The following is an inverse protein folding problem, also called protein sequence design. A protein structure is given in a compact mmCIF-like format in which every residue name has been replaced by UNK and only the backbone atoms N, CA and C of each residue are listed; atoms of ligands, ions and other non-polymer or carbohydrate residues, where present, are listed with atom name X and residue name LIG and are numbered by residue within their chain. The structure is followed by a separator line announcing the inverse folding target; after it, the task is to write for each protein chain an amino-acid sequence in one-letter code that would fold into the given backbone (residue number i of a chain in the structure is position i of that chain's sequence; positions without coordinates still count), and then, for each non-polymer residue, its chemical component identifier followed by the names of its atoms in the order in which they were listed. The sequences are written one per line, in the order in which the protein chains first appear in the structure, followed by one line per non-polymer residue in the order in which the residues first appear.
data_IF_900896250791
#
_entry.id   IF_900896250791
#
_cell.length_a   1.000
_cell.length_b   1.000
_cell.length_c   1.000
_cell.angle_alpha   90.00
_cell.angle_beta   90.00
_cell.angle_gamma   90.00
#
_symmetry.space_group_name_H-M   'P 1'
#
loop_
_entity.id
_entity.type
_entity.pdbx_description
1 polymer ?
#
# COMPACT_ATOMS: atom_id res chain seq x y z
N UNK A 1 -20.66 2.79 -2.22
CA UNK A 1 -19.99 2.06 -1.28
C UNK A 1 -18.87 1.60 -2.04
N UNK A 2 -17.77 1.37 -1.66
CA UNK A 2 -16.25 0.72 -1.54
C UNK A 2 -16.89 -0.67 -1.74
N UNK A 3 -16.40 -1.43 -2.88
CA UNK A 3 -16.54 -3.06 -2.18
C UNK A 3 -14.77 -3.67 -2.22
N UNK A 4 -14.62 -4.49 -1.70
CA UNK A 4 -13.33 -5.49 -1.56
C UNK A 4 -13.51 -6.81 -1.54
N UNK A 5 -12.44 -7.22 -2.16
CA UNK A 5 -12.27 -8.89 -2.38
C UNK A 5 -11.78 -9.45 -1.33
N UNK A 6 -13.15 -10.46 -0.73
CA UNK A 6 -12.65 -11.73 0.70
C UNK A 6 -12.01 -12.56 0.04
N UNK A 7 -11.14 -12.88 0.52
CA UNK A 7 -10.27 -14.30 0.39
C UNK A 7 -9.85 -15.27 0.80
N UNK A 8 -9.57 -16.33 0.70
CA UNK A 8 -9.14 -17.00 1.48
C UNK A 8 -7.44 -17.24 1.77
N UNK A 9 -6.73 -17.89 2.68
CA UNK A 9 -5.39 -17.46 2.32
C UNK A 9 -4.51 -18.67 1.16
N UNK A 10 -5.25 -18.56 0.63
CA UNK A 10 -4.69 -19.28 -0.88
C UNK A 10 -5.11 -18.04 -2.12
N UNK A 11 -5.70 -16.59 -1.51
CA UNK A 11 -5.98 -15.49 -2.50
C UNK A 11 -7.25 -16.44 -3.22
N UNK A 12 -7.58 -17.15 -2.55
CA UNK A 12 -9.08 -17.37 -3.70
C UNK A 12 -10.35 -16.35 -3.49
N UNK A 13 -10.93 -15.79 -4.47
CA UNK A 13 -12.18 -14.97 -3.87
C UNK A 13 -12.68 -16.53 -3.55
N UNK A 14 -13.22 -15.42 -2.05
CA UNK A 14 -14.75 -16.59 -1.42
C UNK A 14 -16.08 -15.06 -1.53
N UNK A 15 -16.12 -13.96 -1.87
CA UNK A 15 -16.68 -12.71 -1.59
C UNK A 15 -16.48 -11.80 -1.72
N UNK A 16 -17.31 -10.92 -1.67
CA UNK A 16 -17.01 -9.43 -1.23
C UNK A 16 -17.52 -8.47 0.04
N UNK A 17 -17.40 -7.51 -0.02
CA UNK A 17 -17.82 -6.75 1.61
C UNK A 17 -17.56 -5.57 1.11
N UNK A 18 -18.23 -4.59 2.22
CA UNK A 18 -17.81 -2.96 2.41
C UNK A 18 -16.22 -2.98 3.39
N UNK A 19 -15.63 -2.10 2.68
CA UNK A 19 -14.29 -1.75 3.10
C UNK A 19 -14.50 -1.21 4.53
N UNK A 20 -15.28 -0.64 5.27
CA UNK A 20 -15.44 -0.36 6.49
C UNK A 20 -15.94 -1.38 7.43
N UNK A 21 -16.66 -2.36 7.43
CA UNK A 21 -17.52 -3.83 7.75
C UNK A 21 -16.33 -4.51 7.59
N UNK A 22 -15.51 -4.84 6.94
CA UNK A 22 -14.68 -6.09 6.87
C UNK A 22 -13.60 -5.23 7.66
N UNK A 23 -12.65 -3.78 8.25
CA UNK A 23 -11.79 -3.67 8.81
C UNK A 23 -12.11 -3.71 10.33
N UNK A 24 -13.08 -3.59 10.39
CA UNK A 24 -14.27 -4.00 11.57
C UNK A 24 -14.10 -5.29 12.13
N UNK A 25 -14.66 -6.02 11.31
CA UNK A 25 -14.74 -7.57 11.84
C UNK A 25 -13.31 -8.39 11.66
N UNK A 26 -12.16 -7.92 11.02
CA UNK A 26 -10.96 -8.24 10.60
C UNK A 26 -11.00 -9.32 9.49
N UNK A 27 -11.59 -9.18 8.47
CA UNK A 27 -11.86 -10.50 7.58
C UNK A 27 -10.44 -10.53 6.50
N UNK A 28 -9.86 -11.13 6.01
CA UNK A 28 -8.86 -11.50 5.19
C UNK A 28 -9.48 -11.36 3.65
N UNK A 29 -8.81 -10.10 3.28
CA UNK A 29 -9.17 -9.54 2.01
C UNK A 29 -8.08 -9.06 0.77
N UNK A 30 -8.39 -8.96 -0.19
CA UNK A 30 -6.97 -8.47 -1.21
C UNK A 30 -6.65 -7.14 -1.09
N UNK A 31 -5.55 -6.70 -0.90
CA UNK A 31 -4.91 -6.01 -1.35
C UNK A 31 -3.72 -5.51 -2.10
N UNK A 32 -3.21 -4.88 -2.52
CA UNK A 32 -2.07 -3.95 -3.55
C UNK A 32 -1.28 -3.13 -2.45
N UNK A 33 0.24 -3.54 -2.71
CA UNK A 33 1.20 -2.59 -2.79
C UNK A 33 2.07 -2.30 -3.92
N UNK A 34 2.69 -0.87 -3.66
CA UNK A 34 3.23 -0.73 -5.13
C UNK A 34 4.54 0.41 -4.41
N UNK A 35 5.33 -0.07 -4.90
CA UNK A 35 6.79 0.20 -4.99
C UNK A 35 7.24 1.45 -5.93
N UNK A 36 7.56 2.52 -6.22
CA UNK A 36 7.95 2.99 -7.23
C UNK A 36 9.49 3.32 -6.68
N UNK A 37 10.62 3.11 -7.80
CA UNK A 37 12.04 4.03 -7.12
C UNK A 37 12.28 4.43 -8.59
N UNK A 38 13.31 5.52 -8.30
CA UNK A 38 13.58 6.26 -9.00
C UNK A 38 15.16 5.87 -9.94
N UNK A 39 15.86 6.24 -10.78
CA UNK A 39 16.96 6.17 -11.37
C UNK A 39 18.23 5.40 -10.41
N UNK A 40 18.09 6.67 -8.87
CA UNK A 40 19.13 6.42 -8.33
C UNK A 40 18.90 5.28 -7.14
N UNK A 41 17.85 4.29 -7.63
CA UNK A 41 17.30 3.16 -6.40
C UNK A 41 16.17 4.09 -4.96
N UNK A 42 16.24 5.12 -5.20
CA UNK A 42 15.47 5.60 -4.00
C UNK A 42 14.14 5.68 -4.32
N UNK A 43 13.03 5.19 -3.55
CA UNK A 43 11.83 4.46 -3.20
C UNK A 43 10.61 5.82 -2.75
N UNK A 44 9.89 6.38 -3.34
CA UNK A 44 8.99 6.95 -3.38
C UNK A 44 8.01 6.77 -1.89
N UNK A 45 8.00 7.58 -0.94
CA UNK A 45 7.03 7.19 -0.18
C UNK A 45 5.69 8.14 -0.09
N UNK A 46 4.82 8.15 0.30
CA UNK A 46 3.78 9.14 0.34
C UNK A 46 3.56 9.03 2.20
N UNK A 47 3.01 10.35 2.57
CA UNK A 47 2.26 10.72 4.01
C UNK A 47 1.12 11.09 3.34
N UNK A 48 -0.09 10.29 4.29
CA UNK A 48 -1.30 9.84 4.14
C UNK A 48 -1.71 11.00 4.54
N UNK A 49 -3.06 11.22 3.90
CA UNK A 49 -3.79 12.84 4.29
C UNK A 49 -4.48 12.16 5.84
N UNK A 50 -4.44 13.01 6.27
CA UNK A 50 -4.93 13.45 7.88
C UNK A 50 -6.50 12.84 7.76
N UNK A 51 -7.18 12.80 6.66
CA UNK A 51 -8.16 12.48 6.39
C UNK A 51 -8.68 11.11 6.17
N UNK A 52 -7.94 10.60 6.33
CA UNK A 52 -7.81 9.08 6.12
C UNK A 52 -8.58 8.71 7.42
N UNK A 53 -8.98 7.47 7.26
CA UNK A 53 -10.26 6.34 8.43
C UNK A 53 -9.17 5.90 9.67
N UNK A 54 -7.98 5.53 9.01
CA UNK A 54 -7.09 4.93 9.57
C UNK A 54 -5.63 5.54 9.24
N UNK A 55 -4.68 5.34 10.19
CA UNK A 55 -3.03 5.74 9.83
C UNK A 55 -3.73 7.13 9.15
N UNK A 56 -4.00 7.82 9.61
CA UNK A 56 -3.67 8.68 9.05
C UNK A 56 -2.57 9.57 9.37
N UNK A 57 -1.81 10.59 8.55
CA UNK A 57 -0.71 11.25 8.82
C UNK A 57 0.88 10.36 8.78
N UNK A 58 0.56 9.25 8.46
CA UNK A 58 1.42 8.20 8.12
C UNK A 58 1.81 7.76 7.17
N UNK A 59 3.55 7.78 7.22
CA UNK A 59 4.00 7.51 5.76
C UNK A 59 4.55 5.91 5.68
N UNK A 60 4.44 5.97 4.31
CA UNK A 60 4.12 4.46 3.79
C UNK A 60 5.03 4.34 2.50
N UNK A 61 5.01 3.29 1.49
CA UNK A 61 5.15 2.86 0.16
C UNK A 61 4.90 3.86 -0.45
N UNK A 62 4.99 3.91 -1.83
CA UNK A 62 4.16 4.87 -3.32
C UNK A 62 2.78 5.04 -2.89
N UNK A 63 2.15 3.75 -2.91
CA UNK A 63 0.56 3.56 -2.66
C UNK A 63 0.22 2.10 -2.53
N UNK A 64 -0.95 2.50 -1.64
CA UNK A 64 -1.70 0.81 -1.08
C UNK A 64 -2.84 1.10 -1.60
N UNK A 65 -3.76 -0.13 -1.52
CA UNK A 65 -4.48 -0.04 -1.79
C UNK A 65 -5.61 -1.35 -2.42
N UNK A 66 -7.04 -1.55 -2.60
CA UNK A 66 -7.64 -2.68 -3.32
C UNK A 66 -8.39 -2.69 -4.32
N UNK A 67 -8.03 -3.52 -5.22
CA UNK A 67 -9.24 -4.07 -6.57
C UNK A 67 -10.02 -4.55 -6.39
N UNK A 68 -11.18 -3.63 -6.87
CA UNK A 68 -12.46 -3.68 -6.97
C UNK A 68 -12.49 -4.90 -7.55
N UNK A 69 -14.00 -5.37 -6.99
CA UNK A 69 -14.60 -7.23 -7.81
C UNK A 69 -14.64 -6.87 -9.19
N UNK A 70 -13.82 -8.20 -9.85
CA UNK A 70 -14.31 -8.29 -11.44
C UNK A 70 -13.31 -7.33 -12.06
N UNK A 71 -12.05 -6.63 -11.73
CA UNK A 71 -11.35 -5.68 -12.63
C UNK A 71 -10.17 -6.70 -12.22
N UNK A 72 -8.96 -6.69 -13.49
CA UNK A 72 -7.89 -6.91 -13.24
C UNK A 72 -6.66 -6.39 -12.13
N UNK A 73 -6.12 -7.15 -11.47
CA UNK A 73 -4.98 -6.94 -10.09
C UNK A 73 -4.18 -5.58 -10.53
N UNK A 74 -3.44 -5.83 -12.01
CA UNK A 74 -2.44 -5.09 -12.27
C UNK A 74 -2.93 -3.80 -12.35
N UNK A 75 -3.87 -3.66 -13.64
CA UNK A 75 -5.03 -2.69 -14.00
C UNK A 75 -5.67 -1.66 -12.80
N UNK A 76 -5.98 -2.31 -11.66
CA UNK A 76 -6.28 -2.04 -10.61
C UNK A 76 -5.03 -0.88 -9.77
N UNK A 77 -4.16 -1.59 -9.64
CA UNK A 77 -3.03 -1.11 -9.19
C UNK A 77 -2.32 0.16 -10.04
N UNK A 78 -2.22 0.10 -11.48
CA UNK A 78 -2.16 1.31 -12.44
C UNK A 78 -3.27 2.74 -11.91
N UNK A 79 -4.32 2.45 -12.39
CA UNK A 79 -5.32 2.96 -11.53
C UNK A 79 -5.67 3.93 -10.43
N UNK A 80 -5.28 2.96 -9.32
CA UNK A 80 -4.31 3.79 -8.18
C UNK A 80 -3.54 4.62 -8.02
N UNK A 81 -2.32 4.07 -8.49
CA UNK A 81 -1.39 4.86 -8.40
C UNK A 81 -1.07 5.83 -9.37
N UNK A 82 -1.91 6.51 -10.30
CA UNK A 82 -2.34 7.54 -11.21
C UNK A 82 -3.22 8.14 -10.02
N UNK A 83 -4.24 7.85 -9.54
CA UNK A 83 -5.41 8.69 -8.37
C UNK A 83 -4.57 9.13 -7.44
N UNK A 84 -3.82 8.43 -7.11
CA UNK A 84 -2.96 8.83 -5.79
C UNK A 84 -1.95 9.97 -5.75
N UNK A 85 -0.90 9.77 -6.60
CA UNK A 85 0.46 10.03 -7.00
C UNK A 85 0.42 10.33 -8.69
N UNK A 86 -0.45 10.58 -9.27
CA UNK A 86 -0.16 11.13 -10.58
C UNK A 86 0.92 10.67 -11.22
N UNK A 87 0.82 8.99 -11.32
CA UNK A 87 2.41 8.43 -12.09
C UNK A 87 1.63 7.50 -13.10
N UNK A 88 2.49 7.44 -13.92
CA UNK A 88 2.24 6.36 -14.60
C UNK A 88 3.23 5.78 -15.10
N UNK A 89 3.72 4.62 -14.98
CA UNK A 89 4.66 3.35 -15.15
C UNK A 89 3.78 2.07 -15.63
N UNK A 90 5.00 0.86 -15.63
CA UNK A 90 4.76 -0.13 -16.13
C UNK A 90 5.07 -0.69 -14.11
N UNK A 91 3.87 -1.78 -14.34
CA UNK A 91 4.31 -2.53 -12.35
C UNK A 91 4.40 -3.94 -12.87
N UNK A 92 5.05 -4.32 -12.26
CA UNK A 92 5.59 -5.76 -11.97
C UNK A 92 5.39 -6.44 -10.75
N UNK A 93 4.27 -7.55 -10.58
CA UNK A 93 4.26 -8.63 -9.25
C UNK A 93 5.26 -8.77 -9.21
N UNK A 94 5.72 -8.71 -7.45
CA UNK A 94 7.41 -9.34 -7.19
C UNK A 94 7.27 -10.20 -6.39
N UNK A 95 5.67 -9.85 -5.11
CA UNK A 95 5.69 -11.63 -4.27
C UNK A 95 4.57 -10.84 -4.01
N UNK A 96 3.92 -11.86 -2.91
CA UNK A 96 2.85 -11.67 -1.92
C UNK A 96 3.17 -11.80 -0.80
N UNK A 97 2.15 -11.33 0.19
CA UNK A 97 1.99 -12.12 1.61
C UNK A 97 0.50 -11.88 2.08
N UNK A 98 0.52 -12.64 3.17
CA UNK A 98 -0.44 -11.76 4.22
C UNK A 98 0.14 -11.44 5.40
N UNK A 99 -0.40 -10.44 5.78
CA UNK A 99 -0.01 -9.58 7.29
C UNK A 99 -1.64 -9.24 8.10
N UNK A 100 -1.44 -8.88 9.31
CA UNK A 100 -2.62 -8.85 10.12
C UNK A 100 -2.05 -7.94 11.11
N UNK A 101 -2.70 -6.65 11.65
CA UNK A 101 -2.48 -5.92 12.30
C UNK A 101 -3.60 -5.03 12.70
N UNK A 102 -3.21 -4.32 14.03
CA UNK A 102 -4.32 -3.47 14.75
C UNK A 102 -4.18 -2.40 14.29
N UNK A 103 -5.42 -1.46 13.94
CA UNK A 103 -4.82 0.21 13.73
C UNK A 103 -6.01 0.82 14.79
N UNK A 104 -5.94 0.84 15.90
CA UNK A 104 -7.35 1.49 16.74
C UNK A 104 -8.06 0.20 17.01
N UNK A 105 -8.96 0.98 16.42
CA UNK A 105 -10.12 -0.42 16.75
C UNK A 105 -10.08 -1.46 15.26
N UNK A 106 -9.80 -0.66 14.24
CA UNK A 106 -9.37 -0.90 12.81
C UNK A 106 -9.32 -2.55 12.52
N UNK A 107 -8.79 -3.73 12.02
CA UNK A 107 -7.80 -4.56 12.06
C UNK A 107 -7.46 -4.85 10.45
N UNK A 108 -6.32 -4.56 10.25
CA UNK A 108 -5.49 -4.82 9.08
C UNK A 108 -5.51 -6.36 8.68
N UNK A 109 -5.88 -6.94 7.76
CA UNK A 109 -5.80 -8.54 7.24
C UNK A 109 -6.21 -8.89 5.75
N UNK A 110 -4.59 -8.72 5.70
CA UNK A 110 -5.08 -8.83 3.75
C UNK A 110 -3.92 -9.76 3.12
N UNK A 111 -4.24 -9.99 2.19
CA UNK A 111 -3.39 -11.07 0.97
C UNK A 111 -2.83 -10.07 0.01
N UNK A 112 -1.61 -9.58 0.60
CA UNK A 112 -1.15 -8.74 -0.30
C UNK A 112 -0.44 -8.46 -1.22
N UNK A 113 -0.69 -7.89 -2.75
CA UNK A 113 0.34 -8.04 -4.17
C UNK A 113 0.98 -6.93 -4.20
N UNK A 114 2.31 -7.49 -4.07
CA UNK A 114 3.56 -6.56 -3.61
C UNK A 114 4.08 -5.96 -5.36
N UNK A 115 3.93 -4.60 -5.63
CA UNK A 115 4.17 -4.59 -7.01
C UNK A 115 5.40 -3.53 -7.38
N UNK A 116 6.32 -3.65 -8.33
CA UNK A 116 7.13 -2.71 -8.33
C UNK A 116 7.38 -1.91 -9.44
N UNK A 117 7.73 -0.57 -9.89
CA UNK A 117 7.88 0.22 -10.87
C UNK A 117 9.09 1.34 -10.77
N UNK A 118 9.14 1.88 -11.73
CA UNK A 118 10.12 2.74 -12.03
C UNK A 118 9.43 4.33 -12.48
N UNK A 119 9.93 5.03 -11.43
CA UNK A 119 9.78 6.48 -12.41
C UNK A 119 10.40 7.86 -11.69
N UNK A 120 11.26 8.80 -12.59
CA UNK A 120 11.56 9.69 -12.32
C UNK A 120 11.30 10.89 -12.75
N UNK A 121 11.55 12.05 -11.51
CA UNK A 121 10.66 13.22 -11.66
C UNK A 121 9.24 13.51 -10.16
N UNK A 122 8.60 14.49 -10.38
CA UNK A 122 7.86 15.06 -9.48
C UNK A 122 6.40 14.10 -9.82
N UNK A 123 6.13 13.57 -8.36
CA UNK A 123 4.45 13.24 -8.54
C UNK A 123 3.37 14.18 -8.83
N UNK A 124 2.82 13.81 -9.21
CA UNK A 124 1.19 14.87 -8.40
C UNK A 124 0.38 14.61 -7.65
N UNK A 125 0.34 14.29 -6.47
CA UNK A 125 -0.58 13.57 -5.52
C UNK A 125 -1.78 14.40 -5.31
N UNK A 126 -3.06 13.66 -5.36
CA UNK A 126 -4.26 14.01 -5.19
C UNK A 126 -3.96 14.52 -3.43
N UNK A 127 -4.16 15.26 -3.09
CA UNK A 127 -4.13 16.26 -1.63
C UNK A 127 -5.12 15.78 -1.07
N UNK A 128 -6.45 15.53 -1.41
CA UNK A 128 -7.68 14.31 -0.91
C UNK A 128 -7.00 12.86 -0.13
N UNK A 129 -6.19 12.62 -0.52
CA UNK A 129 -5.79 11.32 -0.07
C UNK A 129 -4.23 11.34 0.27
N UNK A 130 -3.08 12.15 -0.15
CA UNK A 130 -2.21 12.09 0.18
C UNK A 130 -1.36 13.53 0.46
N UNK A 131 -0.69 13.88 1.78
CA UNK A 131 -0.47 15.01 2.50
C UNK A 131 0.93 15.35 2.11
N UNK A 132 1.83 14.40 1.68
CA UNK A 132 3.52 14.59 1.36
C UNK A 132 3.79 13.35 0.39
N UNK A 133 5.34 13.75 0.15
CA UNK A 133 5.61 12.35 -0.50
C UNK A 133 7.53 13.07 -0.39
N UNK A 134 8.37 12.35 -0.27
CA UNK A 134 9.74 12.06 -0.77
C UNK A 134 10.36 10.90 -0.99
N UNK A 135 11.48 11.47 -1.76
CA UNK A 135 12.48 10.25 -1.99
C UNK A 135 13.54 10.00 -0.86
N UNK A 136 13.59 7.95 -0.88
CA UNK A 136 14.49 8.17 0.39
C UNK A 136 15.42 6.98 -0.14
N UNK A 137 16.67 6.81 0.57
CA UNK A 137 17.04 5.82 0.22
C UNK A 137 16.57 4.66 1.31
N UNK A 138 16.72 3.51 1.01
CA UNK A 138 16.32 2.03 1.61
C UNK A 138 16.70 1.91 3.18
N UNK A 139 18.17 2.20 3.21
CA UNK A 139 18.62 1.81 4.19
C UNK A 139 18.92 3.08 5.07
N UNK A 140 18.60 3.99 4.97
CA UNK A 140 18.57 4.94 5.89
C UNK A 140 16.58 4.87 6.09
N UNK A 141 15.88 4.42 5.27
CA UNK A 141 14.22 3.98 5.45
C UNK A 141 14.33 2.94 6.18
N UNK A 142 15.00 1.92 6.19
CA UNK A 142 14.88 0.74 7.70
C UNK A 142 15.39 1.41 9.03
N UNK A 143 16.62 2.32 9.01
CA UNK A 143 17.10 2.89 10.20
C UNK A 143 15.96 3.78 10.93
N UNK A 144 15.33 4.40 9.79
CA UNK A 144 14.04 5.39 10.62
C UNK A 144 12.84 4.66 10.87
N UNK A 145 12.76 3.35 10.51
CA UNK A 145 11.77 2.94 10.79
C UNK A 145 11.84 2.14 12.25
N UNK A 146 12.70 1.71 12.32
CA UNK A 146 13.78 1.41 13.89
C UNK A 146 13.42 1.94 14.89
N UNK A 147 14.11 3.34 14.58
CA UNK A 147 14.36 4.41 15.39
C UNK A 147 12.81 5.66 15.54
N UNK A 148 12.00 5.52 14.96
CA UNK A 148 10.92 5.99 14.36
C UNK A 148 9.30 5.26 13.90
N UNK A 149 9.32 4.37 14.88
CA UNK A 149 8.17 3.24 14.17
C UNK A 149 6.96 3.77 13.77
N UNK A 150 6.67 5.23 14.81
CA UNK A 150 5.43 5.89 14.80
C UNK A 150 5.07 6.76 13.86
N UNK A 151 5.94 7.05 13.00
CA UNK A 151 6.14 7.49 11.76
C UNK A 151 5.56 6.85 10.92
N UNK A 152 5.34 5.60 11.24
CA UNK A 152 4.85 4.72 9.22
C UNK A 152 3.72 3.89 9.85
N UNK A 153 3.22 3.36 8.92
CA UNK A 153 2.54 2.86 9.07
C UNK A 153 3.08 1.05 9.12
N UNK A 154 2.05 0.27 10.26
CA UNK A 154 2.57 -0.88 9.89
C UNK A 154 2.87 -2.25 9.49
N UNK A 155 2.36 -1.80 8.19
CA UNK A 155 2.60 -3.16 7.01
C UNK A 155 4.33 -2.22 6.30
N UNK A 156 4.34 -1.23 6.27
CA UNK A 156 5.68 -0.98 5.62
C UNK A 156 6.80 -1.50 5.83
N UNK A 157 7.40 -1.93 7.49
CA UNK A 157 7.79 -2.87 7.37
C UNK A 157 8.24 -3.92 7.20
N UNK A 158 6.77 -4.90 7.27
CA UNK A 158 6.79 -6.17 6.60
C UNK A 158 7.04 -6.12 5.77
N UNK A 159 6.36 -5.36 4.63
CA UNK A 159 6.85 -5.31 3.20
C UNK A 159 7.67 -4.94 2.46
N UNK A 160 9.01 -4.19 3.43
CA UNK A 160 10.43 -3.88 3.04
C UNK A 160 10.84 -5.04 3.28
N UNK A 161 10.78 -5.63 4.64
CA UNK A 161 11.51 -6.85 4.63
C UNK A 161 11.27 -8.15 3.23
N UNK A 162 10.35 -8.31 3.40
CA UNK A 162 9.89 -9.26 2.04
C UNK A 162 10.27 -8.81 0.72
N UNK A 163 10.19 -7.87 0.55
CA UNK A 163 10.81 -6.73 -0.83
C UNK A 163 12.62 -7.20 -0.99
N UNK A 164 13.31 -7.12 0.62
CA UNK A 164 14.92 -7.36 0.68
C UNK A 164 15.01 -8.50 0.84
N UNK A 165 14.26 -9.40 1.08
CA UNK A 165 14.71 -10.78 1.09
C UNK A 165 13.65 -11.82 0.21
N UNK A 166 13.58 -10.86 -1.25
CA UNK A 166 13.06 -11.76 -2.54
C UNK A 166 14.01 -12.84 -3.18
#
# INVERSE_FOLDING_TARGET
MEKIILVDEKDNEIGTGEKLDIHQKGKLHRAFSIFVFNSKGELLLQKRSESKYHTASLWTNTCCSHPRPNQDLEEEAKRRLMEEMGISCDLKEVFSFIYKANVGELIEYEFDHAFVGRFDGNPKPNKDEVEDWKWVNIDELEKDIDKNPEKYVPWLKIALEKYLNR
#
